data_IF_237631733550
#
_entry.id   IF_237631733550
#
_cell.length_a   1.000
_cell.length_b   1.000
_cell.length_c   1.000
_cell.angle_alpha   90.00
_cell.angle_beta   90.00
_cell.angle_gamma   90.00
#
_symmetry.space_group_name_H-M   'P 1'
#
loop_
_entity.id
_entity.type
_entity.pdbx_description
1 polymer ?
#
# COMPACT_ATOMS: atom_id res chain seq x y z
N UNK A 1 34.86 -9.38 -36.96
CA UNK A 1 33.44 -8.89 -36.67
C UNK A 1 32.85 -10.57 -37.35
N UNK A 2 33.42 -11.40 -38.49
CA UNK A 2 32.11 -12.64 -37.67
C UNK A 2 32.00 -13.37 -36.79
N UNK A 3 33.13 -13.54 -35.81
CA UNK A 3 32.77 -14.39 -34.40
C UNK A 3 32.30 -13.90 -33.75
N UNK A 4 32.21 -11.99 -33.20
CA UNK A 4 31.51 -11.42 -32.86
C UNK A 4 29.68 -11.56 -33.07
N UNK A 5 29.28 -11.65 -34.43
CA UNK A 5 27.82 -11.70 -35.08
C UNK A 5 27.60 -13.34 -35.00
N UNK A 6 28.25 -14.28 -34.84
CA UNK A 6 27.97 -15.35 -34.78
C UNK A 6 27.94 -15.68 -33.16
N UNK A 7 28.93 -15.50 -32.32
CA UNK A 7 28.41 -15.47 -30.89
C UNK A 7 27.18 -14.67 -30.58
N UNK A 8 26.76 -13.66 -31.43
CA UNK A 8 25.64 -12.82 -30.47
C UNK A 8 24.50 -13.47 -31.18
N UNK A 9 24.16 -14.19 -31.94
CA UNK A 9 23.29 -14.88 -32.99
C UNK A 9 22.98 -15.69 -31.97
N UNK A 10 24.20 -16.88 -31.37
CA UNK A 10 23.94 -17.90 -30.43
C UNK A 10 23.46 -17.58 -29.16
N UNK A 11 23.97 -16.41 -28.70
CA UNK A 11 23.20 -15.91 -27.38
C UNK A 11 21.39 -15.45 -27.80
N UNK A 12 21.49 -15.14 -28.65
CA UNK A 12 19.71 -14.97 -28.83
C UNK A 12 18.96 -15.65 -28.55
N UNK A 13 19.59 -16.40 -29.40
CA UNK A 13 18.82 -18.58 -29.83
C UNK A 13 18.74 -18.73 -28.75
N UNK A 14 19.62 -18.67 -27.47
CA UNK A 14 19.24 -19.19 -26.15
C UNK A 14 18.86 -18.60 -25.05
N UNK A 15 19.00 -17.16 -25.39
CA UNK A 15 17.70 -16.47 -24.52
C UNK A 15 16.38 -16.76 -24.95
N UNK A 16 16.15 -16.71 -26.54
CA UNK A 16 14.66 -17.21 -26.51
C UNK A 16 14.14 -18.69 -26.52
N UNK A 17 15.19 -19.53 -26.38
CA UNK A 17 14.71 -20.76 -25.86
C UNK A 17 14.28 -20.74 -25.01
N UNK A 18 14.75 -19.78 -23.53
CA UNK A 18 14.40 -19.73 -22.38
C UNK A 18 12.92 -18.88 -22.01
N UNK A 19 13.16 -17.69 -23.02
CA UNK A 19 11.52 -16.78 -23.05
C UNK A 19 10.65 -17.93 -23.18
N UNK A 20 11.03 -19.27 -24.52
CA UNK A 20 9.79 -20.55 -24.69
C UNK A 20 9.62 -20.63 -23.59
N UNK A 21 10.79 -21.63 -22.84
CA UNK A 21 9.98 -21.98 -21.58
C UNK A 21 9.18 -21.79 -20.75
N UNK A 22 9.57 -20.08 -20.31
CA UNK A 22 8.72 -19.05 -19.40
C UNK A 22 7.60 -19.49 -20.03
N UNK A 23 7.15 -18.69 -21.69
CA UNK A 23 6.02 -18.59 -21.78
C UNK A 23 5.21 -19.91 -22.41
N UNK A 24 5.64 -20.76 -22.20
CA UNK A 24 4.69 -22.37 -22.28
C UNK A 24 4.51 -22.78 -20.50
N UNK A 25 5.03 -22.18 -19.32
CA UNK A 25 4.62 -22.19 -18.37
C UNK A 25 3.27 -21.60 -18.28
N UNK A 26 3.34 -20.22 -18.47
CA UNK A 26 2.61 -19.09 -18.41
C UNK A 26 1.33 -19.71 -18.89
N UNK A 27 1.61 -20.11 -20.44
CA UNK A 27 0.09 -21.33 -21.30
C UNK A 27 -0.41 -21.91 -20.85
N UNK A 28 0.36 -22.90 -19.60
CA UNK A 28 -0.25 -23.43 -19.60
C UNK A 28 -1.29 -23.29 -18.06
N UNK A 29 -0.16 -22.47 -17.50
CA UNK A 29 -1.51 -21.56 -16.42
C UNK A 29 -2.53 -21.00 -16.81
N UNK A 30 -2.52 -20.22 -17.55
CA UNK A 30 -3.82 -19.50 -18.35
C UNK A 30 -4.45 -20.05 -19.52
N UNK A 31 -4.17 -21.63 -19.84
CA UNK A 31 -4.73 -22.14 -20.67
C UNK A 31 -6.49 -22.30 -20.80
N UNK A 32 -7.14 -22.46 -19.49
CA UNK A 32 -8.60 -22.03 -19.41
C UNK A 32 -8.76 -20.77 -19.51
N UNK A 33 -8.16 -19.54 -19.62
CA UNK A 33 -8.72 -18.33 -19.84
C UNK A 33 -8.48 -17.33 -20.90
N UNK A 34 -10.05 -16.73 -21.28
CA UNK A 34 -9.85 -16.66 -22.63
C UNK A 34 -8.91 -15.31 -22.48
N UNK A 35 -7.86 -15.36 -23.62
CA UNK A 35 -7.01 -14.22 -23.69
C UNK A 35 -7.37 -13.21 -25.08
N UNK A 36 -8.49 -14.02 -26.37
CA UNK A 36 -9.23 -12.78 -26.86
C UNK A 36 -9.46 -11.60 -26.49
N UNK A 37 -9.66 -11.62 -25.40
CA UNK A 37 -9.92 -10.03 -25.10
C UNK A 37 -8.87 -8.99 -25.07
N UNK A 38 -7.99 -9.59 -25.04
CA UNK A 38 -7.05 -8.42 -24.85
C UNK A 38 -6.35 -8.07 -26.12
N UNK A 39 -6.66 -8.90 -27.12
CA UNK A 39 -5.82 -8.51 -28.68
C UNK A 39 -7.84 -7.40 -29.24
N UNK A 40 -8.80 -7.23 -28.53
CA UNK A 40 -9.47 -6.28 -28.81
C UNK A 40 -9.43 -5.22 -29.45
N UNK A 41 -10.55 -4.30 -30.11
CA UNK A 41 -9.79 -3.36 -30.68
C UNK A 41 -10.39 -2.02 -29.36
N UNK A 42 -11.58 -2.92 -28.90
CA UNK A 42 -12.29 -1.77 -27.48
C UNK A 42 -11.63 -2.01 -26.35
N UNK A 43 -11.10 -0.91 -25.99
CA UNK A 43 -10.30 -0.61 -24.49
C UNK A 43 -10.52 -1.22 -23.41
N UNK A 44 -11.99 -1.02 -23.22
CA UNK A 44 -12.85 -1.49 -21.92
C UNK A 44 -12.44 -3.05 -22.23
N UNK A 45 -12.96 -4.19 -23.07
CA UNK A 45 -12.76 -5.50 -23.23
C UNK A 45 -11.31 -5.77 -23.02
N UNK A 46 -10.21 -4.91 -23.77
CA UNK A 46 -8.72 -5.31 -23.40
C UNK A 46 -8.88 -4.76 -21.87
N UNK A 47 -8.79 -3.58 -20.85
CA UNK A 47 -8.43 -3.83 -19.80
C UNK A 47 -9.57 -4.84 -19.08
N UNK A 48 -10.41 -5.40 -19.33
CA UNK A 48 -11.02 -6.66 -18.44
C UNK A 48 -10.72 -7.97 -18.48
N UNK A 49 -9.93 -8.05 -19.13
CA UNK A 49 -8.86 -9.37 -19.57
C UNK A 49 -7.76 -9.50 -19.33
N UNK A 50 -7.19 -8.03 -18.92
CA UNK A 50 -6.04 -7.67 -18.20
C UNK A 50 -6.58 -7.65 -17.01
N UNK A 51 -7.86 -7.06 -16.07
CA UNK A 51 -7.96 -7.71 -15.15
C UNK A 51 -8.26 -9.43 -14.30
N UNK A 52 -8.39 -9.95 -14.94
CA UNK A 52 -9.26 -11.32 -15.33
C UNK A 52 -8.28 -12.57 -15.10
N UNK A 53 -7.06 -11.97 -15.99
CA UNK A 53 -5.58 -12.62 -15.50
C UNK A 53 -4.62 -12.36 -14.56
N UNK A 54 -4.85 -10.50 -13.58
CA UNK A 54 -4.65 -10.35 -12.62
C UNK A 54 -5.33 -11.32 -11.47
N UNK A 55 -6.77 -11.26 -11.26
CA UNK A 55 -7.46 -12.02 -10.57
C UNK A 55 -7.09 -13.37 -10.57
N UNK A 56 -6.92 -13.83 -11.72
CA UNK A 56 -6.71 -15.17 -11.43
C UNK A 56 -4.60 -15.88 -11.12
N UNK A 57 -3.78 -14.80 -11.37
CA UNK A 57 -2.35 -14.56 -10.28
C UNK A 57 -2.53 -14.57 -9.19
N UNK A 58 -3.81 -13.59 -8.49
CA UNK A 58 -4.38 -13.03 -7.17
C UNK A 58 -5.08 -14.42 -6.61
N UNK A 59 -5.12 -15.39 -6.95
CA UNK A 59 -5.99 -16.21 -6.30
C UNK A 59 -4.57 -17.52 -5.48
N UNK A 60 -3.57 -17.19 -5.78
CA UNK A 60 -2.88 -18.41 -5.15
C UNK A 60 -1.56 -17.32 -4.95
N UNK A 61 -1.42 -17.21 -4.16
CA UNK A 61 0.05 -16.38 -3.47
C UNK A 61 1.46 -17.33 -3.46
N UNK A 62 1.44 -18.43 -3.88
CA UNK A 62 2.70 -19.09 -4.55
C UNK A 62 2.79 -18.64 -5.85
N UNK A 63 1.35 -18.80 -6.91
CA UNK A 63 1.71 -18.51 -8.02
C UNK A 63 1.79 -17.08 -8.47
N UNK A 64 1.33 -15.74 -7.06
CA UNK A 64 2.01 -14.49 -7.53
C UNK A 64 3.04 -14.25 -7.27
N UNK A 65 3.74 -14.77 -6.25
CA UNK A 65 5.31 -15.08 -5.95
C UNK A 65 6.19 -15.47 -6.79
N UNK A 66 5.61 -16.64 -8.36
CA UNK A 66 6.31 -17.20 -8.95
C UNK A 66 6.37 -15.97 -10.08
N UNK A 67 5.13 -15.52 -10.74
CA UNK A 67 4.94 -14.93 -11.53
C UNK A 67 5.52 -13.32 -11.79
N UNK A 68 5.21 -12.58 -10.05
CA UNK A 68 5.93 -11.04 -10.07
C UNK A 68 7.19 -11.29 -9.92
N UNK A 69 7.74 -12.72 -8.51
CA UNK A 69 9.48 -12.68 -8.89
C UNK A 69 10.17 -13.14 -9.76
N UNK A 70 9.67 -14.17 -10.79
CA UNK A 70 10.49 -14.70 -12.11
C UNK A 70 9.89 -14.63 -13.08
N UNK A 71 8.82 -15.34 -13.22
CA UNK A 71 8.71 -15.51 -14.82
C UNK A 71 8.21 -14.40 -15.38
N UNK A 72 7.53 -13.57 -15.14
CA UNK A 72 7.35 -12.16 -15.68
C UNK A 72 8.55 -11.12 -15.65
N UNK A 73 9.27 -11.40 -14.76
CA UNK A 73 11.10 -10.52 -14.81
C UNK A 73 11.79 -11.61 -16.09
N UNK A 74 11.56 -12.45 -16.12
CA UNK A 74 12.88 -13.21 -17.10
C UNK A 74 12.03 -12.90 -18.69
N UNK A 75 10.72 -13.13 -19.04
CA UNK A 75 9.97 -12.63 -20.17
C UNK A 75 10.24 -11.08 -20.63
N UNK A 76 10.03 -10.49 -19.48
CA UNK A 76 10.57 -9.24 -20.01
C UNK A 76 11.88 -8.94 -20.24
N UNK A 77 12.69 -9.45 -19.87
CA UNK A 77 14.56 -9.64 -19.78
C UNK A 77 14.31 -10.00 -21.22
N UNK A 78 14.26 -10.97 -21.83
CA UNK A 78 14.30 -11.77 -23.11
C UNK A 78 13.54 -11.23 -23.89
N UNK A 79 12.73 -10.70 -23.91
CA UNK A 79 11.64 -9.83 -24.77
C UNK A 79 12.51 -9.14 -25.34
N UNK A 80 13.30 -8.10 -24.48
CA UNK A 80 14.15 -7.11 -24.96
C UNK A 80 15.01 -7.05 -25.90
N UNK A 81 15.95 -8.70 -25.83
CA UNK A 81 16.54 -9.12 -26.30
C UNK A 81 16.49 -9.86 -28.00
N UNK A 82 15.17 -10.39 -27.69
CA UNK A 82 14.74 -11.59 -28.56
C UNK A 82 13.21 -10.96 -29.85
N UNK A 83 12.54 -9.67 -28.83
CA UNK A 83 11.19 -9.24 -29.61
C UNK A 83 10.75 -9.07 -31.14
N UNK A 84 11.87 -8.55 -31.88
CA UNK A 84 12.42 -8.57 -33.27
C UNK A 84 12.04 -10.12 -34.11
N UNK A 85 12.69 -11.46 -33.00
CA UNK A 85 12.75 -12.64 -34.32
C UNK A 85 11.12 -13.76 -33.02
N UNK A 86 10.57 -13.20 -32.84
CA UNK A 86 8.87 -13.33 -32.14
C UNK A 86 7.92 -13.68 -33.10
N UNK A 87 7.02 -14.39 -33.11
CA UNK A 87 5.97 -14.70 -33.71
C UNK A 87 5.08 -13.65 -33.84
N UNK A 88 4.09 -13.24 -34.08
CA UNK A 88 2.80 -12.70 -33.37
C UNK A 88 2.11 -13.04 -32.34
N UNK A 89 1.92 -14.45 -32.40
CA UNK A 89 1.06 -14.78 -31.04
C UNK A 89 2.26 -14.76 -30.07
N UNK A 90 3.30 -15.41 -29.93
CA UNK A 90 4.32 -15.05 -29.10
C UNK A 90 4.51 -13.49 -28.13
N UNK A 91 4.34 -12.34 -29.48
CA UNK A 91 4.51 -11.20 -28.92
C UNK A 91 3.07 -10.76 -28.44
N UNK A 92 2.26 -11.33 -28.70
CA UNK A 92 0.68 -11.22 -28.39
C UNK A 92 0.91 -11.81 -26.57
N UNK A 93 1.42 -12.92 -26.73
CA UNK A 93 1.43 -13.50 -25.14
C UNK A 93 2.27 -12.79 -24.18
N UNK A 94 3.43 -12.27 -24.77
CA UNK A 94 4.39 -11.77 -23.98
C UNK A 94 4.13 -10.93 -23.35
N UNK A 95 3.08 -9.57 -24.40
CA UNK A 95 2.69 -8.47 -23.95
C UNK A 95 1.26 -8.80 -22.97
N UNK A 96 0.65 -9.63 -22.78
CA UNK A 96 -0.61 -9.97 -22.06
C UNK A 96 -0.44 -9.88 -20.69
N UNK A 97 1.08 -10.81 -20.67
CA UNK A 97 1.85 -11.35 -19.68
C UNK A 97 2.44 -10.10 -18.36
N UNK A 98 3.37 -9.16 -19.55
CA UNK A 98 3.37 -7.48 -18.86
C UNK A 98 2.50 -6.70 -18.48
N UNK A 99 1.25 -6.72 -19.36
CA UNK A 99 0.10 -6.28 -18.74
C UNK A 99 0.13 -6.20 -17.97
N UNK A 100 -0.56 -7.95 -17.52
CA UNK A 100 -1.08 -7.81 -16.07
C UNK A 100 0.30 -7.65 -15.18
N UNK A 101 1.50 -7.89 -15.18
CA UNK A 101 2.39 -7.52 -14.46
C UNK A 101 2.24 -5.80 -13.91
N UNK A 102 2.22 -5.11 -15.33
CA UNK A 102 2.56 -3.49 -14.62
C UNK A 102 0.55 -3.16 -13.96
N UNK A 103 0.32 -3.84 -14.49
CA UNK A 103 -1.56 -3.59 -13.37
C UNK A 103 -1.35 -4.16 -12.22
N UNK A 104 -1.06 -4.85 -11.63
CA UNK A 104 -0.64 -5.73 -10.64
C UNK A 104 0.64 -4.82 -9.59
N UNK A 105 1.38 -4.54 -10.22
CA UNK A 105 2.56 -3.48 -9.81
C UNK A 105 1.94 -1.81 -9.56
N UNK A 106 0.72 -1.64 -10.49
CA UNK A 106 0.15 -0.22 -10.43
C UNK A 106 -0.81 -0.12 -8.97
N UNK A 107 -0.95 -1.22 -8.67
CA UNK A 107 -2.07 -1.58 -7.86
C UNK A 107 -1.09 -1.13 -7.16
N UNK A 108 -0.15 -1.62 -6.51
CA UNK A 108 0.61 -1.45 -5.63
C UNK A 108 1.63 -0.48 -4.92
N UNK A 109 1.73 0.38 -6.09
CA UNK A 109 2.33 1.28 -5.93
C UNK A 109 1.34 2.78 -5.95
N UNK A 110 0.00 3.30 -5.89
CA UNK A 110 -1.09 4.13 -6.17
C UNK A 110 -2.14 3.85 -5.29
N UNK A 111 -2.87 5.40 -4.61
CA UNK A 111 -4.03 5.11 -3.62
C UNK A 111 -5.11 4.84 -4.91
N UNK A 112 -5.35 3.99 -5.40
CA UNK A 112 -6.75 3.57 -6.40
C UNK A 112 -6.56 2.67 -7.15
N UNK A 113 -7.49 2.67 -7.81
CA UNK A 113 -7.92 1.84 -9.17
C UNK A 113 -6.93 2.41 -10.28
N UNK A 114 -6.68 1.81 -10.98
CA UNK A 114 -5.48 1.93 -12.34
C UNK A 114 -6.32 2.29 -13.79
N UNK A 115 -6.31 3.44 -14.28
CA UNK A 115 -7.35 3.58 -15.44
C UNK A 115 -7.24 3.04 -16.74
N UNK A 116 -8.04 2.92 -17.48
CA UNK A 116 -8.32 2.39 -18.42
C UNK A 116 -7.43 3.10 -19.76
N UNK A 117 -7.19 4.17 -19.04
CA UNK A 117 -6.44 5.03 -20.24
C UNK A 117 -5.03 4.89 -20.01
N UNK A 118 -4.46 4.52 -18.71
CA UNK A 118 -3.15 4.35 -18.76
C UNK A 118 -2.87 3.06 -18.53
N UNK A 119 -3.28 2.16 -19.07
CA UNK A 119 -3.19 0.69 -19.10
C UNK A 119 -3.12 0.60 -20.52
N UNK A 120 -4.05 1.62 -21.26
CA UNK A 120 -4.09 1.34 -22.73
C UNK A 120 -2.91 2.24 -23.13
N UNK A 121 -2.06 3.26 -22.88
CA UNK A 121 -1.05 4.37 -23.18
C UNK A 121 0.05 2.72 -22.77
N UNK A 122 -0.06 2.36 -21.80
CA UNK A 122 1.52 1.55 -21.07
C UNK A 122 0.99 0.09 -22.25
N UNK A 123 -0.33 -0.22 -22.76
CA UNK A 123 0.18 -1.10 -23.97
C UNK A 123 0.59 -0.92 -24.93
N UNK A 124 0.32 0.40 -25.68
CA UNK A 124 0.91 1.06 -26.65
C UNK A 124 2.24 0.74 -26.51
N UNK A 125 2.47 1.68 -25.51
CA UNK A 125 3.99 2.16 -25.63
C UNK A 125 5.13 0.69 -25.25
N UNK A 126 4.37 -0.28 -24.69
CA UNK A 126 5.05 -1.69 -24.83
C UNK A 126 5.00 -2.15 -26.35
N UNK A 127 3.90 -2.27 -27.03
CA UNK A 127 4.32 -1.98 -28.52
C UNK A 127 4.99 -1.75 -29.39
N UNK A 128 5.10 0.03 -29.45
CA UNK A 128 5.94 0.70 -29.74
C UNK A 128 7.76 0.24 -29.44
N UNK A 129 7.70 0.35 -28.37
CA UNK A 129 9.05 -0.20 -27.67
C UNK A 129 9.57 -2.30 -28.50
N UNK A 130 8.71 -2.58 -28.56
CA UNK A 130 8.76 -4.26 -29.22
C UNK A 130 9.05 -3.57 -30.68
N UNK A 131 8.80 -2.78 -31.20
CA UNK A 131 9.05 -2.76 -32.52
C UNK A 131 10.31 -1.95 -33.06
N UNK A 132 10.94 -1.43 -32.01
CA UNK A 132 12.14 -0.62 -31.84
C UNK A 132 13.24 -1.11 -31.26
N UNK A 133 13.25 -2.45 -30.37
CA UNK A 133 14.04 -2.61 -29.38
C UNK A 133 14.74 -1.65 -28.58
N UNK A 134 14.24 -1.16 -28.01
CA UNK A 134 14.60 -0.17 -26.86
C UNK A 134 13.63 -1.16 -25.64
N UNK A 135 14.59 -0.30 -24.50
CA UNK A 135 14.34 -0.22 -23.03
C UNK A 135 13.24 0.06 -22.76
N UNK A 136 11.86 -0.86 -22.20
CA UNK A 136 10.95 -0.87 -22.12
C UNK A 136 10.65 -0.44 -20.15
N UNK A 137 10.77 1.47 -20.79
CA UNK A 137 10.29 2.07 -19.41
C UNK A 137 9.11 1.31 -18.84
N UNK A 138 9.38 1.57 -17.70
CA UNK A 138 7.73 1.05 -16.80
C UNK A 138 7.59 2.90 -16.24
N UNK A 139 6.49 3.56 -16.94
CA UNK A 139 6.24 4.89 -16.21
C UNK A 139 5.77 4.53 -15.21
N UNK A 140 6.48 5.33 -14.40
CA UNK A 140 6.04 5.66 -12.69
C UNK A 140 5.35 6.68 -13.03
N UNK A 141 4.03 7.55 -13.50
CA UNK A 141 4.20 8.53 -13.20
C UNK A 141 4.11 9.27 -11.84
N UNK A 142 4.61 10.16 -11.08
CA UNK A 142 4.67 10.49 -10.24
C UNK A 142 3.35 10.44 -9.66
N UNK A 143 3.36 10.25 -7.71
CA UNK A 143 2.10 10.34 -7.63
C UNK A 143 1.48 11.78 -7.51
N UNK A 144 -0.38 11.59 -6.99
CA UNK A 144 -0.43 13.48 -7.37
C UNK A 144 -0.69 13.01 -5.45
N UNK A 145 -0.16 13.54 -4.86
CA UNK A 145 0.33 13.64 -3.59
C UNK A 145 -1.07 14.49 -2.57
N UNK A 146 -1.91 15.17 -3.58
CA UNK A 146 -3.31 15.95 -3.37
C UNK A 146 -4.38 15.10 -3.08
N UNK A 147 -4.40 13.68 -3.12
CA UNK A 147 -5.85 12.99 -2.74
C UNK A 147 -5.45 12.76 -1.19
N UNK A 148 -6.62 12.82 -0.55
CA UNK A 148 -7.13 12.77 0.50
C UNK A 148 -7.18 11.21 0.81
N UNK A 149 -6.37 9.96 1.22
CA UNK A 149 -6.86 8.53 1.12
C UNK A 149 -7.93 8.22 2.03
N UNK A 150 -8.63 8.90 3.06
CA UNK A 150 -9.67 8.78 4.02
C UNK A 150 -10.48 9.34 3.25
N UNK A 151 -10.62 10.00 1.94
CA UNK A 151 -12.15 9.88 1.05
C UNK A 151 -12.05 9.27 -0.03
N UNK A 152 -11.20 8.14 -0.07
CA UNK A 152 -11.20 7.20 -1.11
C UNK A 152 -11.51 5.83 -0.21
N UNK A 153 -11.75 6.03 0.94
CA UNK A 153 -12.13 4.91 2.00
C UNK A 153 -13.64 4.96 2.60
N UNK A 154 -14.55 6.62 2.07
CA UNK A 154 -16.09 6.55 1.96
C UNK A 154 -16.42 5.31 1.73
N UNK A 155 -17.71 5.22 1.77
CA UNK A 155 -18.61 3.92 1.86
C UNK A 155 -18.69 4.29 0.20
N UNK A 156 -19.57 5.09 -0.60
CA UNK A 156 -19.48 5.37 -1.55
C UNK A 156 -18.70 5.15 -2.80
N UNK A 157 -16.90 5.61 -2.63
CA UNK A 157 -16.17 5.08 -3.09
C UNK A 157 -15.72 3.75 -3.22
N UNK A 158 -16.05 2.63 -1.98
CA UNK A 158 -15.38 1.73 -1.49
C UNK A 158 -16.90 0.82 -2.92
N UNK A 159 -17.63 1.03 -2.58
CA UNK A 159 -18.58 0.55 -3.37
C UNK A 159 -18.69 0.74 -4.83
N UNK A 160 -18.54 1.77 -5.35
CA UNK A 160 -17.93 1.69 -6.64
C UNK A 160 -16.53 1.12 -7.00
N UNK A 161 -15.74 1.37 -6.33
CA UNK A 161 -14.99 0.10 -6.86
C UNK A 161 -14.74 -0.85 -6.71
N UNK A 162 -15.10 -1.88 -5.64
CA UNK A 162 -16.07 -3.05 -5.54
C UNK A 162 -16.65 -3.51 -6.78
N UNK A 163 -18.03 -2.98 -7.38
CA UNK A 163 -18.53 -2.68 -8.69
C UNK A 163 -17.70 -2.79 -9.87
N UNK A 164 -16.53 -2.17 -9.91
CA UNK A 164 -15.93 -2.16 -10.98
C UNK A 164 -14.65 -3.19 -11.21
N UNK A 165 -14.31 -3.80 -9.77
CA UNK A 165 -13.08 -5.03 -9.63
C UNK A 165 -13.52 -5.74 -9.73
N UNK A 166 -12.10 -7.10 -10.56
CA UNK A 166 -12.90 -8.49 -9.47
C UNK A 166 -12.80 -8.50 -8.17
N UNK A 167 -12.91 -9.74 -7.25
CA UNK A 167 -12.97 -9.94 -5.80
C UNK A 167 -11.50 -9.73 -5.22
N UNK A 168 -10.32 -10.10 -5.71
CA UNK A 168 -9.26 -10.27 -5.29
C UNK A 168 -8.21 -8.69 -6.01
N UNK A 169 -8.89 -8.21 -6.48
CA UNK A 169 -8.04 -7.36 -7.02
C UNK A 169 -8.60 -5.90 -6.64
N UNK A 170 -10.00 -6.15 -5.83
CA UNK A 170 -10.54 -5.14 -5.09
C UNK A 170 -9.72 -5.18 -3.70
N UNK A 171 -9.61 -6.84 -3.23
CA UNK A 171 -8.71 -6.83 -1.77
C UNK A 171 -7.23 -6.29 -1.42
N UNK A 172 -6.74 -6.30 -2.71
CA UNK A 172 -5.63 -5.61 -3.27
C UNK A 172 -5.65 -4.13 -3.39
N UNK A 173 -6.40 -3.72 -4.38
CA UNK A 173 -6.92 -2.03 -3.46
C UNK A 173 -6.85 -1.39 -2.00
N UNK A 174 -8.10 -1.78 -1.80
CA UNK A 174 -8.35 -1.72 -0.17
C UNK A 174 -7.17 -1.91 0.58
N UNK A 175 -6.46 -2.94 0.29
CA UNK A 175 -5.45 -3.27 1.24
C UNK A 175 -4.14 -1.91 1.11
N UNK A 176 -3.97 -1.58 -0.26
CA UNK A 176 -3.07 -0.78 -0.36
C UNK A 176 -3.93 1.30 0.09
N UNK A 177 -5.02 1.28 -0.11
CA UNK A 177 -5.61 2.40 0.64
C UNK A 177 -5.13 2.70 2.22
N UNK A 178 -5.90 0.94 2.83
CA UNK A 178 -5.40 0.78 4.29
C UNK A 178 -4.44 1.44 4.53
N UNK A 179 -3.12 0.88 4.09
CA UNK A 179 -1.72 0.71 4.64
C UNK A 179 -1.48 1.92 4.55
N UNK A 180 -1.89 3.11 3.55
CA UNK A 180 -1.54 4.13 3.65
C UNK A 180 -1.92 5.19 4.11
N UNK A 181 -3.21 5.02 4.60
CA UNK A 181 -4.20 5.49 5.77
C UNK A 181 -3.47 5.48 6.78
N UNK A 182 -3.15 4.13 7.08
CA UNK A 182 -2.27 4.25 8.28
C UNK A 182 -0.90 4.56 8.31
N UNK A 183 -0.38 4.51 7.17
CA UNK A 183 1.11 5.57 7.36
C UNK A 183 0.72 7.03 7.49
N UNK A 184 -0.26 7.46 6.71
CA UNK A 184 -0.44 8.93 7.09
C UNK A 184 -0.69 9.28 8.11
N UNK A 185 -1.92 8.37 9.31
CA UNK A 185 -2.39 8.54 10.35
C UNK A 185 -0.83 8.71 10.86
N UNK A 186 0.34 7.73 11.10
CA UNK A 186 1.54 7.23 11.77
C UNK A 186 2.45 9.19 12.21
N UNK A 187 1.91 9.82 11.46
CA UNK A 187 2.96 10.90 11.80
C UNK A 187 1.78 12.27 12.65
N UNK A 188 0.81 11.68 12.86
CA UNK A 188 -0.09 12.27 13.49
C UNK A 188 -0.20 11.47 14.89
N UNK A 189 -0.35 10.07 14.72
CA UNK A 189 -0.77 9.32 16.21
C UNK A 189 -0.26 7.83 15.85
N UNK A 190 1.25 7.57 16.05
CA UNK A 190 1.63 6.77 16.38
C UNK A 190 1.18 5.29 16.94
N UNK A 191 0.35 5.71 18.61
CA UNK A 191 -0.08 4.25 18.96
C UNK A 191 -1.09 3.46 18.09
N UNK A 192 -2.54 4.40 17.66
CA UNK A 192 -3.68 4.59 17.13
C UNK A 192 -2.98 3.76 15.22
N UNK A 193 -1.38 4.35 14.87
CA UNK A 193 -1.50 3.63 13.53
C UNK A 193 -0.86 2.30 14.26
N UNK A 194 -0.62 2.08 15.29
CA UNK A 194 0.24 0.73 15.74
C UNK A 194 -0.90 -0.32 15.69
N UNK A 195 -2.25 0.46 16.11
CA UNK A 195 -3.60 -0.55 16.31
C UNK A 195 -4.14 -0.69 14.84
N UNK A 196 -3.90 -0.21 14.15
CA UNK A 196 -4.70 -0.17 13.05
C UNK A 196 -3.73 -1.12 12.54
N UNK A 197 -2.19 -0.91 12.18
CA UNK A 197 -2.15 -1.94 11.61
C UNK A 197 -1.53 -3.37 11.96
N UNK A 198 -1.73 -3.99 13.19
CA UNK A 198 -2.41 -4.56 14.00
C UNK A 198 -3.03 -5.23 13.54
N UNK A 199 -4.34 -4.93 13.51
CA UNK A 199 -5.57 -5.01 13.07
C UNK A 199 -5.85 -5.17 11.48
N UNK A 200 -5.15 -4.48 10.65
CA UNK A 200 -5.04 -5.12 8.93
C UNK A 200 -4.16 -6.62 9.04
N UNK A 201 -2.87 -6.18 9.55
CA UNK A 201 -2.41 -7.60 9.74
C UNK A 201 -3.00 -9.08 10.05
N UNK A 202 -3.96 -9.11 11.11
CA UNK A 202 -4.80 -10.22 11.64
C UNK A 202 -6.02 -10.20 10.30
N UNK A 203 -6.45 -9.01 9.84
CA UNK A 203 -7.54 -9.45 8.58
C UNK A 203 -6.83 -9.79 7.44
N UNK A 204 -5.82 -9.78 7.21
CA UNK A 204 -4.97 -10.17 5.85
C UNK A 204 -4.24 -11.36 5.92
N UNK A 205 -4.05 -12.22 6.99
CA UNK A 205 -3.49 -13.68 7.43
C UNK A 205 -3.36 -14.69 6.32
N UNK A 206 -5.20 -14.84 6.17
CA UNK A 206 -5.57 -16.02 5.42
C UNK A 206 -5.52 -15.71 3.72
N UNK A 207 -5.33 -13.67 3.63
CA UNK A 207 -5.28 -13.42 2.05
C UNK A 207 -3.51 -14.06 1.69
N UNK A 208 -2.73 -13.61 2.80
CA UNK A 208 -1.17 -13.67 2.55
C UNK A 208 -0.59 -15.16 2.42
N UNK A 209 -1.65 -16.16 3.24
CA UNK A 209 -1.00 -17.46 2.35
C UNK A 209 -2.48 -18.09 2.10
N UNK A 210 -2.82 -17.70 1.07
CA UNK A 210 -4.30 -18.28 0.36
C UNK A 210 -3.64 -18.98 -0.81
N UNK A 211 -4.72 -19.62 -0.69
CA UNK A 211 -4.47 -21.34 -1.79
C UNK A 211 -6.16 -21.34 -2.45
N UNK A 212 -5.85 -22.34 -3.31
CA UNK A 212 -6.93 -22.13 -4.74
C UNK A 212 -8.72 -22.31 -3.39
N UNK A 213 -8.57 -22.67 -2.09
CA UNK A 213 -9.71 -22.94 -1.43
C UNK A 213 -9.62 -21.87 -0.31
N UNK A 214 -9.24 -20.29 -1.08
CA UNK A 214 -9.59 -19.01 0.09
C UNK A 214 -10.64 -18.48 -0.96
N UNK A 215 -11.72 -17.67 0.11
CA UNK A 215 -12.71 -17.27 -0.02
C UNK A 215 -12.48 -15.80 -0.25
N UNK A 216 -12.62 -14.84 -1.20
CA UNK A 216 -12.17 -13.58 -0.56
C UNK A 216 -13.40 -12.88 0.03
N UNK A 217 -14.69 -12.96 0.25
CA UNK A 217 -15.81 -11.94 0.52
C UNK A 217 -15.92 -12.20 1.75
N UNK A 218 -15.33 -12.81 2.53
CA UNK A 218 -14.95 -12.81 4.07
C UNK A 218 -13.87 -11.89 4.58
N UNK A 219 -12.91 -11.82 3.71
CA UNK A 219 -11.73 -10.93 3.45
C UNK A 219 -12.12 -9.53 3.02
N UNK A 220 -13.04 -9.09 1.95
CA UNK A 220 -13.43 -8.23 1.92
C UNK A 220 -14.41 -7.55 2.80
N UNK A 221 -15.52 -8.16 3.70
CA UNK A 221 -16.31 -7.79 4.86
C UNK A 221 -15.42 -7.16 5.86
N UNK A 222 -14.50 -8.10 5.91
CA UNK A 222 -13.61 -7.45 7.25
C UNK A 222 -12.76 -6.02 6.60
N UNK A 223 -12.40 -5.88 5.85
CA UNK A 223 -11.36 -4.85 5.11
C UNK A 223 -12.68 -3.52 5.42
N UNK A 224 -13.97 -3.85 4.20
CA UNK A 224 -14.74 -2.83 4.17
C UNK A 224 -15.04 -2.20 5.86
N UNK A 225 -15.59 -3.04 6.34
CA UNK A 225 -15.75 -2.29 8.07
C UNK A 225 -14.49 -1.80 8.62
N UNK A 226 -13.42 -2.32 8.56
CA UNK A 226 -12.36 -1.22 8.71
C UNK A 226 -11.80 -0.22 8.70
N UNK A 227 -12.11 -0.22 7.11
CA UNK A 227 -12.10 1.09 6.40
C UNK A 227 -13.52 1.76 6.60
N UNK A 228 -14.54 1.32 6.64
CA UNK A 228 -15.84 2.22 7.54
C UNK A 228 -14.98 2.80 9.13
N UNK A 229 -14.49 2.15 9.86
CA UNK A 229 -13.81 2.37 11.46
C UNK A 229 -13.17 3.49 11.06
N UNK A 230 -11.51 3.70 10.25
CA UNK A 230 -11.15 4.78 10.41
C UNK A 230 -11.69 5.10 9.74
N UNK A 231 -12.46 5.37 9.06
CA UNK A 231 -13.14 6.93 8.60
C UNK A 231 -14.22 7.92 9.46
N UNK A 232 -15.13 6.63 10.37
CA UNK A 232 -15.48 6.86 12.07
C UNK A 232 -14.44 7.95 12.58
N UNK A 233 -13.36 7.12 13.39
CA UNK A 233 -12.58 7.58 13.48
C UNK A 233 -12.08 9.32 13.50
N UNK A 234 -11.85 9.39 12.38
CA UNK A 234 -11.16 10.76 11.73
C UNK A 234 -12.64 11.70 11.63
N UNK A 235 -13.76 11.26 11.42
CA UNK A 235 -14.41 12.11 11.75
C UNK A 235 -15.09 12.54 13.29
N UNK A 236 -14.81 11.62 14.31
CA UNK A 236 -14.95 11.64 15.91
C UNK A 236 -13.44 12.50 16.33
N UNK A 237 -12.53 12.50 15.28
CA UNK A 237 -11.33 13.28 15.94
C UNK A 237 -11.60 14.70 15.69
N UNK A 238 -12.33 14.96 14.49
CA UNK A 238 -12.62 16.27 14.00
C UNK A 238 -13.72 17.10 14.93
N UNK A 239 -14.42 16.19 15.36
CA UNK A 239 -15.86 16.42 16.45
C UNK A 239 -15.32 17.08 17.71
N UNK A 240 -14.03 16.37 18.28
CA UNK A 240 -13.28 16.92 19.58
C UNK A 240 -12.98 18.44 19.23
N UNK A 241 -12.91 19.21 18.27
CA UNK A 241 -12.36 20.60 18.42
C UNK A 241 -11.22 20.60 18.94
N UNK A 242 -10.35 19.53 19.42
CA UNK A 242 -8.54 19.56 19.23
C UNK A 242 -8.07 19.11 17.83
N UNK A 243 -6.44 20.21 17.86
CA UNK A 243 -5.65 19.89 16.77
C UNK A 243 -5.51 18.10 16.89
N UNK A 244 -4.63 17.96 15.16
CA UNK A 244 -3.99 16.73 15.03
C UNK A 244 -3.11 16.33 16.32
N UNK A 245 -2.10 17.43 16.42
CA UNK A 245 -1.39 16.88 17.89
C UNK A 245 -1.78 16.61 19.15
N UNK A 246 -2.42 17.70 19.30
CA UNK A 246 -3.63 17.29 20.57
C UNK A 246 -4.21 15.97 20.70
N UNK A 247 -4.65 15.61 19.55
CA UNK A 247 -5.58 14.20 19.76
C UNK A 247 -4.43 13.15 19.95
N UNK A 248 -3.27 13.71 19.13
CA UNK A 248 -2.44 12.34 19.58
C UNK A 248 -1.96 12.45 20.82
N UNK A 249 -2.03 13.00 21.82
CA UNK A 249 -1.36 13.40 23.48
C UNK A 249 -2.87 13.03 23.69
N UNK A 250 -3.98 13.34 23.54
CA UNK A 250 -5.53 12.69 24.32
C UNK A 250 -5.23 11.01 23.92
N UNK A 251 -5.13 10.52 22.81
CA UNK A 251 -4.88 8.78 22.31
C UNK A 251 -4.22 8.44 23.59
N UNK A 252 -3.11 8.89 23.74
CA UNK A 252 -1.87 8.69 24.68
C UNK A 252 -2.09 8.53 26.20
N UNK A 253 -3.19 9.48 25.98
CA UNK A 253 -3.31 9.64 27.48
C UNK A 253 -4.40 8.37 27.68
N UNK A 254 -5.51 8.48 27.31
CA UNK A 254 -6.57 7.43 26.81
C UNK A 254 -6.10 6.25 27.31
N UNK A 255 -5.05 5.91 26.84
CA UNK A 255 -4.40 4.28 26.09
C UNK A 255 -4.90 3.48 27.24
N UNK A 256 -5.02 3.86 28.53
CA UNK A 256 -5.20 2.86 29.36
C UNK A 256 -6.85 3.55 29.62
N UNK A 257 -7.34 2.85 29.44
CA UNK A 257 -9.43 2.69 29.99
C UNK A 257 -9.23 3.56 31.48
N UNK A 258 -8.48 2.78 32.43
CA UNK A 258 -9.09 3.26 34.05
C UNK A 258 -8.60 4.57 33.70
N UNK A 259 -7.87 5.56 33.55
CA UNK A 259 -7.69 7.27 33.11
C UNK A 259 -8.62 7.78 32.53
N UNK A 260 -9.19 7.26 31.62
CA UNK A 260 -10.66 7.38 30.92
C UNK A 260 -11.87 7.79 32.34
N UNK A 261 -11.82 6.36 32.88
CA UNK A 261 -12.92 6.60 33.30
C UNK A 261 -13.01 7.46 35.13
N UNK A 262 -11.42 7.97 35.00
CA UNK A 262 -11.43 8.42 36.52
C UNK A 262 -11.43 9.66 35.99
N UNK A 263 -11.30 10.47 34.88
CA UNK A 263 -11.06 11.86 34.41
C UNK A 263 -12.29 12.13 33.31
N UNK A 264 -12.51 13.68 33.40
CA UNK A 264 -13.80 13.74 32.41
C UNK A 264 -12.71 13.80 30.70
N UNK A 265 -13.10 13.99 29.64
CA UNK A 265 -12.40 14.59 28.66
C UNK A 265 -12.61 15.59 28.04
N UNK A 266 -13.37 16.57 28.84
CA UNK A 266 -12.44 18.39 29.14
C UNK A 266 -11.16 18.29 29.63
N UNK A 267 -11.19 17.23 30.72
CA UNK A 267 -9.85 17.37 31.55
C UNK A 267 -8.92 16.59 30.43
N UNK A 268 -9.34 15.72 30.19
CA UNK A 268 -7.94 15.19 29.28
C UNK A 268 -8.05 15.40 28.08
N UNK A 269 -8.51 16.94 27.48
CA UNK A 269 -8.82 17.72 25.99
C UNK A 269 -7.22 18.69 26.91
N UNK A 270 -7.73 19.02 28.07
CA UNK A 270 -7.13 20.51 28.18
C UNK A 270 -5.59 19.34 28.44
N UNK A 271 -5.46 18.86 29.06
CA UNK A 271 -3.97 17.65 29.25
C UNK A 271 -3.54 17.63 28.27
N UNK A 272 -3.81 17.27 27.03
CA UNK A 272 -3.63 17.23 25.75
C UNK A 272 -3.20 18.85 25.21
N UNK A 273 -3.36 19.17 25.58
CA UNK A 273 -3.78 20.91 25.28
C UNK A 273 -2.14 21.40 25.44
N UNK A 274 -2.03 21.40 26.96
CA UNK A 274 -0.77 21.91 28.05
C UNK A 274 0.64 20.59 26.96
N UNK A 275 -0.12 19.47 27.34
CA UNK A 275 1.36 18.66 26.67
C UNK A 275 1.90 19.17 25.07
N UNK A 276 1.01 19.41 23.96
CA UNK A 276 1.45 20.08 23.46
C UNK A 276 2.33 21.12 22.91
N UNK A 277 2.33 22.33 24.43
CA UNK A 277 2.71 22.97 24.04
C UNK A 277 3.77 22.74 25.09
N UNK A 278 4.20 21.80 25.79
CA UNK A 278 5.67 21.81 26.40
C UNK A 278 6.45 20.76 25.32
N UNK A 279 5.94 19.64 24.69
CA UNK A 279 6.49 19.21 23.65
C UNK A 279 7.29 20.18 22.43
N UNK A 280 6.14 20.81 22.17
CA UNK A 280 6.42 21.82 21.44
C UNK A 280 7.82 22.77 21.24
N UNK A 281 7.55 23.44 22.87
CA UNK A 281 8.75 24.46 23.72
C UNK A 281 10.46 22.83 23.68
N UNK A 282 10.05 22.26 24.07
CA UNK A 282 11.51 21.45 24.31
C UNK A 282 11.80 21.28 22.98
N UNK A 283 10.87 20.33 22.28
CA UNK A 283 11.59 20.08 20.63
C UNK A 283 11.79 20.76 19.63
N UNK A 284 12.03 22.24 19.71
CA UNK A 284 12.53 23.28 19.07
C UNK A 284 14.19 23.12 18.81
N UNK A 285 14.74 21.99 19.97
CA UNK A 285 15.90 22.28 19.64
C UNK A 285 16.41 21.00 18.97
N UNK A 286 17.62 21.29 17.61
CA UNK A 286 18.00 20.13 17.15
C UNK A 286 18.30 19.10 18.04
N UNK A 287 18.28 17.82 17.19
CA UNK A 287 18.75 16.38 18.33
C UNK A 287 18.18 17.06 19.78
N UNK A 288 17.08 16.84 20.10
CA UNK A 288 16.36 17.08 21.04
C UNK A 288 16.21 15.60 21.94
N UNK A 289 15.79 14.51 20.82
CA UNK A 289 15.52 13.02 21.58
C UNK A 289 16.55 12.43 21.67
N UNK A 290 18.04 12.79 21.31
CA UNK A 290 19.55 12.55 21.85
C UNK A 290 19.85 13.08 23.02
N UNK A 291 19.40 14.46 23.18
CA UNK A 291 19.90 14.77 24.54
C UNK A 291 19.23 14.71 25.45
N UNK A 292 20.16 13.56 26.51
CA UNK A 292 19.13 13.13 27.72
C UNK A 292 18.96 14.72 29.10
N UNK A 293 19.33 15.69 28.69
CA UNK A 293 19.01 16.58 30.08
C UNK A 293 17.57 17.09 29.14
N UNK A 294 17.72 17.17 27.88
CA UNK A 294 16.11 17.96 27.63
C UNK A 294 15.08 17.05 27.79
N UNK A 295 15.07 15.71 27.33
CA UNK A 295 14.14 14.97 27.66
C UNK A 295 14.24 14.38 29.22
N UNK A 296 15.21 14.56 30.13
CA UNK A 296 14.79 14.91 31.71
C UNK A 296 13.66 15.65 32.20
N UNK A 297 14.36 17.19 31.38
CA UNK A 297 13.36 18.26 32.11
C UNK A 297 11.90 18.08 31.28
N UNK A 298 11.86 17.53 29.64
CA UNK A 298 10.35 17.49 29.39
C UNK A 298 9.42 16.51 30.13
N UNK A 299 10.23 15.35 30.50
CA UNK A 299 9.91 14.45 31.21
C UNK A 299 9.52 14.70 32.82
N UNK A 300 9.98 15.75 33.52
CA UNK A 300 9.65 15.94 34.59
C UNK A 300 8.50 17.00 34.65
N UNK A 301 7.94 18.38 33.46
CA UNK A 301 7.07 18.65 32.40
C UNK A 301 6.21 17.96 32.51
N UNK A 302 6.04 16.82 31.48
CA UNK A 302 5.09 16.03 31.58
C UNK A 302 3.96 16.03 32.84
N UNK A 303 5.01 15.34 33.48
CA UNK A 303 4.54 14.56 35.19
C UNK A 303 3.79 15.75 35.96
N UNK A 304 4.50 17.01 35.96
CA UNK A 304 3.82 17.99 36.89
C UNK A 304 2.74 18.63 36.12
N UNK A 305 2.40 18.51 34.84
CA UNK A 305 1.31 18.77 34.11
C UNK A 305 0.10 17.61 34.32
N UNK A 306 0.53 15.94 34.26
CA UNK A 306 -0.27 15.17 34.40
C UNK A 306 -0.79 15.10 36.00
N UNK A 307 0.20 15.50 37.04
CA UNK A 307 -0.30 15.80 38.17
C UNK A 307 -1.53 17.29 38.51
N UNK A 308 -0.89 18.09 37.85
CA UNK A 308 -1.56 19.34 37.86
C UNK A 308 -3.04 18.72 37.92
N UNK A 309 -3.26 18.35 36.86
CA UNK A 309 -4.98 18.00 36.42
C UNK A 309 -5.20 16.71 37.20
N UNK A 310 -5.10 15.34 38.17
CA UNK A 310 -5.20 14.99 38.75
C UNK A 310 -5.07 13.45 38.25
N UNK A 311 -4.20 13.51 36.85
CA UNK A 311 -4.28 12.05 36.33
C UNK A 311 -3.34 11.43 37.20
N UNK A 312 -4.14 10.02 37.58
CA UNK A 312 -3.79 8.75 38.51
C UNK A 312 -2.52 8.81 38.77
N UNK A 313 -2.02 8.84 39.97
CA UNK A 313 -0.50 8.32 40.01
C UNK A 313 0.44 6.82 39.50
N UNK A 314 -0.45 5.85 39.68
CA UNK A 314 -0.48 4.81 39.28
C UNK A 314 0.21 4.56 37.58
N UNK A 315 -0.67 5.42 36.91
CA UNK A 315 -0.72 5.62 35.43
C UNK A 315 0.44 6.36 34.75
N UNK A 316 0.51 7.66 35.56
CA UNK A 316 1.84 8.48 35.47
C UNK A 316 3.10 8.16 34.07
N UNK A 317 3.56 7.39 35.15
CA UNK A 317 4.81 6.75 34.16
C UNK A 317 4.95 6.61 33.15
N UNK A 318 3.74 5.49 33.07
CA UNK A 318 3.17 5.11 31.19
C UNK A 318 3.05 6.06 30.80
N UNK A 319 1.66 6.86 31.12
CA UNK A 319 1.29 8.14 30.37
C UNK A 319 2.56 9.25 30.23
N UNK A 320 3.53 9.19 30.96
CA UNK A 320 4.69 10.38 30.52
C UNK A 320 5.43 9.41 29.45
N UNK A 321 5.39 8.33 29.78
CA UNK A 321 6.88 7.53 28.74
C UNK A 321 6.05 7.37 27.04
N UNK A 322 4.44 7.17 27.42
CA UNK A 322 3.79 7.38 26.21
C UNK A 322 3.83 8.55 25.11
N UNK A 323 3.47 9.86 25.92
CA UNK A 323 4.00 11.04 25.46
C UNK A 323 4.87 11.24 25.16
N UNK A 324 6.08 10.86 25.65
CA UNK A 324 7.26 11.43 24.90
C UNK A 324 7.85 10.13 23.86
N UNK A 325 7.58 9.08 23.64
CA UNK A 325 7.33 8.46 22.30
C UNK A 325 6.74 9.12 21.27
N UNK A 326 5.34 9.22 21.35
CA UNK A 326 4.64 10.41 20.97
C UNK A 326 5.18 10.92 20.12
N UNK A 327 6.02 11.93 21.11
CA UNK A 327 6.82 13.26 20.45
C UNK A 327 7.79 12.94 19.76
N UNK A 328 8.51 11.83 20.23
CA UNK A 328 9.65 11.49 19.09
C UNK A 328 9.64 10.95 17.82
N UNK A 329 8.32 10.34 17.72
CA UNK A 329 7.53 10.27 16.07
C UNK A 329 7.64 11.12 15.52
N UNK A 330 6.64 12.39 16.44
CA UNK A 330 6.06 13.75 15.37
C UNK A 330 7.12 14.72 14.84
N UNK A 331 8.46 14.54 15.85
CA UNK A 331 9.29 15.98 15.34
C UNK A 331 10.51 14.86 14.94
N UNK A 332 10.40 13.77 14.67
CA UNK A 332 11.67 13.24 13.44
C UNK A 332 11.49 13.00 11.88
N UNK A 333 10.13 13.52 11.82
CA UNK A 333 9.67 13.55 10.75
C UNK A 333 9.45 15.04 9.72
N UNK A 334 10.03 15.78 10.65
CA UNK A 334 9.88 17.47 9.78
C UNK A 334 11.64 17.27 9.62
#
# INVERSE_FOLDING_TARGET
DRDRQENCQDVKKEIYKLLKEKLSILNEWFYKLDKLGFVSKDSLTRFKSIQIGAQFILENKKREDSFMQDLSISIKQAFVVCGGILTEEEKTDVLYYLAIRSYLLKLRARTGAVSIAEMNEYVKNLLADAIKGDEVKVLTKQQDDSINVIELLSKEKIEELRKKNPPLVFVQIIKELLERAIAESRKNNYFKSQEYSKKLRRILEQYNDRDERFVAETTIVKLVDFAGELVSDEKEANKLGISGRERAFYDALIRDKSAQELLSDETLKLIAHELKDIVETYATTTDWSIKQATRAQMRIKIKECLRKYGYPPEYREEATSDVIKQAEYMMNED
#
